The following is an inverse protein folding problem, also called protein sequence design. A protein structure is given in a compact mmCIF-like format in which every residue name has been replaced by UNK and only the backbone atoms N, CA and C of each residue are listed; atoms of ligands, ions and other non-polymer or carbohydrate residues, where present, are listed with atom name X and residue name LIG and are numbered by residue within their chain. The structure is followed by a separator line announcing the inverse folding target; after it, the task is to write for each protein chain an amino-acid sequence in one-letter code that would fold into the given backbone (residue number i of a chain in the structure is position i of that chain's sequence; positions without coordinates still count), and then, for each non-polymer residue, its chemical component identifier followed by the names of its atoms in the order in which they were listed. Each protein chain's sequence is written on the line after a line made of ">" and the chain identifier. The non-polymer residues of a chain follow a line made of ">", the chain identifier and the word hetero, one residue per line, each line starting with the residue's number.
data_IF_214159622506
#
_entry.id   IF_214159622506
#
_cell.length_a   1.000
_cell.length_b   1.000
_cell.length_c   1.000
_cell.angle_alpha   90.00
_cell.angle_beta   90.00
_cell.angle_gamma   90.00
#
_symmetry.space_group_name_H-M   'P 1'
#
loop_
_entity.id
_entity.type
_entity.pdbx_description
1 polymer ?
#
# COMPACT_ATOMS: atom_id res chain seq x y z
N UNK A 1 -7.71 -10.72 -7.99
CA UNK A 1 -9.13 -11.18 -7.79
C UNK A 1 -9.69 -9.73 -8.49
N UNK A 2 -10.90 -10.47 -8.97
CA UNK A 2 -12.16 -9.53 -9.81
C UNK A 2 -12.66 -8.60 -8.96
N UNK A 3 -12.61 -8.61 -7.84
CA UNK A 3 -13.34 -7.44 -6.55
C UNK A 3 -12.04 -6.28 -6.49
N UNK A 4 -10.69 -6.79 -5.88
CA UNK A 4 -9.81 -5.69 -6.49
C UNK A 4 -9.82 -4.78 -7.88
N UNK A 5 -10.22 -5.55 -8.79
CA UNK A 5 -9.71 -4.37 -9.76
C UNK A 5 -11.28 -3.80 -10.07
N UNK A 6 -12.10 -4.17 -9.39
CA UNK A 6 -13.25 -3.37 -8.90
C UNK A 6 -13.48 -2.12 -8.31
N UNK A 7 -12.74 -2.73 -7.15
CA UNK A 7 -12.51 -1.28 -6.02
C UNK A 7 -11.59 -0.15 -6.56
N UNK A 8 -10.79 -1.05 -7.22
CA UNK A 8 -9.32 0.12 -8.15
C UNK A 8 -10.47 1.06 -9.15
N UNK A 9 -11.46 0.39 -9.83
CA UNK A 9 -12.47 1.08 -10.92
C UNK A 9 -13.11 2.02 -10.14
N UNK A 10 -13.67 1.73 -9.05
CA UNK A 10 -14.56 2.75 -8.38
C UNK A 10 -13.88 3.88 -7.79
N UNK A 11 -12.67 3.57 -7.45
CA UNK A 11 -11.80 4.58 -6.84
C UNK A 11 -11.30 5.42 -7.88
N UNK A 12 -10.76 5.23 -8.88
CA UNK A 12 -10.47 5.81 -9.96
C UNK A 12 -12.13 6.95 -10.44
N UNK A 13 -12.69 6.03 -10.32
CA UNK A 13 -14.27 7.01 -10.90
C UNK A 13 -14.69 8.32 -10.25
N UNK A 14 -13.92 8.10 -8.72
CA UNK A 14 -14.26 8.99 -7.68
C UNK A 14 -13.43 10.05 -7.51
N UNK A 15 -11.99 9.67 -7.50
CA UNK A 15 -11.24 10.57 -7.78
C UNK A 15 -11.09 11.65 -9.20
N UNK A 16 -11.53 11.01 -10.08
CA UNK A 16 -11.67 11.86 -11.44
C UNK A 16 -13.17 13.24 -11.52
N UNK A 17 -13.81 13.12 -10.36
CA UNK A 17 -15.49 13.83 -10.30
C UNK A 17 -15.22 13.83 -11.65
N UNK A 18 -15.80 12.67 -12.71
CA UNK A 18 -16.75 13.39 -13.85
C UNK A 18 -17.98 13.66 -13.90
N UNK A 19 -18.39 14.43 -14.58
CA UNK A 19 -20.11 15.42 -14.38
C UNK A 19 -20.95 13.96 -14.58
N UNK A 20 -20.88 12.84 -15.33
CA UNK A 20 -21.49 11.63 -15.78
C UNK A 20 -21.06 10.63 -15.12
N UNK A 21 -21.97 9.99 -13.85
CA UNK A 21 -21.16 8.73 -13.67
C UNK A 21 -21.86 7.49 -13.99
N UNK A 22 -21.79 6.20 -14.41
CA UNK A 22 -22.12 5.15 -15.10
C UNK A 22 -21.50 3.85 -13.74
N UNK A 23 -22.47 3.05 -13.76
CA UNK A 23 -21.93 2.39 -12.68
C UNK A 23 -22.66 1.22 -12.98
N UNK A 24 -22.25 0.09 -14.12
CA UNK A 24 -22.55 -1.08 -14.50
C UNK A 24 -22.35 -2.10 -13.37
N UNK A 25 -23.00 -2.93 -12.79
CA UNK A 25 -23.19 -3.82 -11.62
C UNK A 25 -21.79 -3.65 -10.76
N UNK A 26 -21.53 -2.07 -9.98
CA UNK A 26 -20.09 -2.25 -9.34
C UNK A 26 -20.15 -2.72 -8.03
N UNK A 27 -21.19 -3.78 -7.85
CA UNK A 27 -21.03 -4.01 -6.55
C UNK A 27 -21.02 -5.25 -6.32
N UNK A 28 -21.19 -6.03 -7.81
CA UNK A 28 -21.39 -7.95 -7.53
C UNK A 28 -20.00 -8.46 -7.49
N UNK A 29 -18.99 -8.06 -7.68
CA UNK A 29 -17.71 -8.84 -7.59
C UNK A 29 -16.81 -8.33 -6.46
N UNK A 30 -17.54 -7.90 -5.20
CA UNK A 30 -17.05 -7.11 -4.20
C UNK A 30 -17.37 -8.49 -2.94
N UNK A 31 -16.39 -8.54 -1.87
CA UNK A 31 -16.67 -8.92 -0.93
C UNK A 31 -17.61 -8.35 0.44
N UNK A 32 -18.05 -9.23 1.31
CA UNK A 32 -18.88 -8.08 2.05
C UNK A 32 -18.73 -7.49 2.89
N UNK A 33 -17.35 -7.32 3.16
CA UNK A 33 -16.80 -6.18 4.59
C UNK A 33 -16.48 -5.16 3.53
N UNK A 34 -15.67 -5.44 2.08
CA UNK A 34 -15.59 -4.02 1.50
C UNK A 34 -16.75 -3.70 0.69
N UNK A 35 -17.51 -3.76 0.71
CA UNK A 35 -19.04 -3.80 -0.02
C UNK A 35 -19.55 -2.84 0.76
N UNK A 36 -19.54 -3.01 2.12
CA UNK A 36 -19.99 -1.88 2.81
C UNK A 36 -19.87 -0.58 2.31
N UNK A 37 -17.90 -0.70 2.87
CA UNK A 37 -17.18 0.64 2.60
C UNK A 37 -17.15 1.23 1.38
N UNK A 38 -17.55 0.40 0.46
CA UNK A 38 -17.45 1.20 -1.17
C UNK A 38 -18.95 1.70 -1.47
N UNK A 39 -19.97 0.97 -0.87
CA UNK A 39 -21.89 1.58 -0.70
C UNK A 39 -21.48 2.86 0.06
N UNK A 40 -21.20 3.00 1.14
CA UNK A 40 -21.04 4.21 1.86
C UNK A 40 -20.49 5.33 0.65
N UNK A 41 -19.79 4.97 0.62
CA UNK A 41 -18.89 5.89 -0.29
C UNK A 41 -19.60 6.39 -1.55
N UNK A 42 -19.89 5.42 -2.21
CA UNK A 42 -21.10 5.71 -3.41
C UNK A 42 -22.27 6.28 -3.33
N UNK A 43 -22.85 6.11 -1.87
CA UNK A 43 -24.35 6.80 -1.19
C UNK A 43 -24.03 8.18 -1.01
N UNK A 44 -22.65 8.35 -0.31
CA UNK A 44 -22.02 10.11 -0.28
C UNK A 44 -22.45 10.79 -1.56
N UNK A 45 -21.62 9.88 -2.78
CA UNK A 45 -21.50 10.67 -3.63
C UNK A 45 -22.99 10.79 -4.43
N UNK A 46 -24.18 9.94 -4.41
CA UNK A 46 -25.52 10.22 -4.66
C UNK A 46 -25.60 11.23 -3.95
N UNK A 47 -25.54 11.57 -2.37
CA UNK A 47 -26.47 12.40 -1.42
C UNK A 47 -25.76 13.96 -1.78
N UNK A 48 -24.50 14.04 -2.05
CA UNK A 48 -23.66 15.41 -2.61
C UNK A 48 -24.82 16.06 -3.61
N UNK A 49 -25.21 14.80 -5.07
CA UNK A 49 -25.85 15.18 -6.25
C UNK A 49 -24.90 16.33 -7.22
N UNK A 50 -23.69 16.49 -7.07
CA UNK A 50 -22.91 17.18 -7.81
C UNK A 50 -22.89 16.87 -9.46
N UNK A 51 -23.55 15.61 -9.90
CA UNK A 51 -23.37 14.64 -10.27
C UNK A 51 -24.67 14.10 -11.31
N UNK A 52 -24.34 13.90 -12.63
CA UNK A 52 -25.59 12.64 -13.01
C UNK A 52 -25.16 11.34 -12.71
N UNK A 53 -25.48 10.39 -11.94
CA UNK A 53 -25.02 8.96 -12.27
C UNK A 53 -26.19 8.05 -12.21
N UNK A 54 -25.86 6.95 -13.23
CA UNK A 54 -26.70 6.36 -13.83
C UNK A 54 -26.45 4.80 -12.98
N UNK A 55 -27.07 4.21 -12.70
CA UNK A 55 -26.73 3.17 -11.90
C UNK A 55 -27.96 1.69 -12.15
N UNK A 56 -27.13 0.51 -13.04
CA UNK A 56 -27.62 -0.24 -13.18
C UNK A 56 -26.90 -1.23 -12.18
N UNK A 57 -27.72 -1.74 -11.31
CA UNK A 57 -27.50 -2.71 -10.37
C UNK A 57 -28.34 -4.15 -9.63
N UNK A 58 -28.13 -5.07 -9.15
CA UNK A 58 -28.75 -6.20 -9.13
C UNK A 58 -29.24 -6.15 -7.65
N UNK A 59 -28.13 -5.61 -7.19
CA UNK A 59 -28.77 -5.33 -5.38
C UNK A 59 -29.82 -3.45 -5.15
N UNK A 60 -30.80 -4.44 -4.66
CA UNK A 60 -32.02 -2.96 -4.02
C UNK A 60 -31.52 -2.48 -2.93
N UNK A 61 -30.48 -2.37 -2.52
CA UNK A 61 -30.15 -1.56 -1.15
C UNK A 61 -29.59 0.15 -2.16
N UNK A 62 -28.98 0.17 -2.77
CA UNK A 62 -27.96 1.16 -4.07
C UNK A 62 -28.80 1.65 -4.79
N UNK A 63 -30.20 1.39 -4.88
CA UNK A 63 -31.32 1.61 -6.11
C UNK A 63 -32.66 2.07 -4.99
N UNK A 64 -32.41 1.86 -3.99
CA UNK A 64 -33.65 2.51 -3.26
C UNK A 64 -33.10 4.37 -3.07
N UNK A 65 -32.68 4.37 -3.00
CA UNK A 65 -31.99 6.03 -2.47
C UNK A 65 -31.74 6.46 -4.14
N UNK A 66 -32.41 6.18 -5.32
CA UNK A 66 -32.50 7.05 -6.31
C UNK A 66 -33.48 8.08 -6.37
N UNK A 67 -33.31 9.18 -7.22
CA UNK A 67 -34.36 10.28 -7.80
C UNK A 67 -35.58 9.67 -8.75
N UNK A 68 -34.96 8.46 -9.37
CA UNK A 68 -35.79 7.67 -10.20
C UNK A 68 -35.00 6.14 -10.45
N UNK A 69 -36.15 5.87 -10.40
CA UNK A 69 -35.89 4.34 -10.85
C UNK A 69 -36.95 3.51 -11.94
N UNK A 70 -35.89 3.07 -13.30
CA UNK A 70 -36.57 2.74 -14.29
C UNK A 70 -36.25 1.47 -14.54
N UNK A 71 -37.43 0.42 -14.42
CA UNK A 71 -37.73 -0.66 -15.01
C UNK A 71 -37.73 -1.21 -15.75
N UNK A 72 -37.14 -1.94 -16.58
CA UNK A 72 -36.86 -2.92 -17.79
C UNK A 72 -37.32 -3.83 -17.95
N UNK A 73 -38.29 -4.09 -19.11
CA UNK A 73 -38.65 -5.64 -19.52
C UNK A 73 -38.69 -6.19 -20.43
N UNK A 74 -38.12 -7.11 -21.75
CA UNK A 74 -37.60 -7.49 -22.61
C UNK A 74 -37.67 -6.06 -23.49
N UNK A 75 -36.20 -5.44 -23.25
CA UNK A 75 -35.85 -3.80 -23.63
C UNK A 75 -36.92 -2.88 -23.96
N UNK A 76 -37.82 -2.93 -23.27
CA UNK A 76 -39.12 -2.26 -23.04
C UNK A 76 -39.16 -1.44 -21.51
N UNK A 77 -39.61 0.33 -21.17
CA UNK A 77 -39.48 0.53 -19.84
C UNK A 77 -40.81 -0.04 -19.42
N UNK A 78 -41.24 -0.43 -18.26
CA UNK A 78 -42.24 -0.95 -18.02
C UNK A 78 -42.72 -0.19 -17.11
N UNK A 79 -42.09 0.45 -16.19
CA UNK A 79 -42.46 1.18 -14.71
C UNK A 79 -41.67 1.97 -14.52
N UNK A 80 -41.63 3.43 -14.14
CA UNK A 80 -40.95 4.69 -13.98
C UNK A 80 -41.35 5.64 -12.82
N UNK A 81 -40.69 5.72 -11.96
CA UNK A 81 -41.34 6.22 -10.69
C UNK A 81 -39.90 6.54 -9.54
N UNK A 82 -40.31 7.15 -8.07
CA UNK A 82 -39.53 6.74 -7.09
C UNK A 82 -39.85 5.47 -6.36
N UNK A 83 -38.82 5.27 -5.72
CA UNK A 83 -38.80 3.83 -4.31
C UNK A 83 -40.52 3.46 -3.81
N UNK A 84 -40.66 5.07 -3.31
CA UNK A 84 -41.97 4.85 -2.80
C UNK A 84 -43.20 4.91 -3.61
N UNK A 85 -43.23 5.08 -4.75
CA UNK A 85 -44.41 5.48 -5.81
C UNK A 85 -44.01 3.76 -6.24
N UNK A 86 -43.41 3.34 -7.48
CA UNK A 86 -43.66 1.94 -7.41
C UNK A 86 -43.43 0.72 -5.77
N UNK A 87 -43.49 1.07 -5.37
CA UNK A 87 -44.05 0.29 -4.22
C UNK A 87 -45.33 -0.25 -4.12
N UNK A 88 -46.16 1.04 -4.00
CA UNK A 88 -47.40 1.17 -4.12
C UNK A 88 -48.37 0.59 -5.04
N UNK A 89 -47.76 0.68 -6.52
CA UNK A 89 -48.75 0.28 -7.26
C UNK A 89 -48.63 -1.15 -7.18
N UNK A 90 -50.38 -1.63 -7.50
CA UNK A 90 -50.51 -3.23 -7.45
C UNK A 90 -50.25 -3.33 -8.92
N UNK A 91 -49.67 -4.76 -8.43
CA UNK A 91 -49.20 -5.63 -9.23
C UNK A 91 -47.70 -4.82 -10.12
N UNK A 92 -46.93 -4.47 -9.55
CA UNK A 92 -45.83 -3.83 -9.51
C UNK A 92 -44.70 -4.84 -9.77
N UNK A 93 -43.98 -4.92 -10.90
CA UNK A 93 -43.00 -5.12 -11.36
C UNK A 93 -41.78 -5.36 -10.14
N UNK A 94 -41.33 -3.87 -10.24
CA UNK A 94 -40.84 -3.31 -9.03
C UNK A 94 -40.77 -4.09 -7.31
N UNK A 95 -42.10 -4.10 -6.75
CA UNK A 95 -42.34 -4.27 -5.40
C UNK A 95 -42.08 -6.08 -6.01
N UNK A 96 -42.10 -6.45 -7.02
CA UNK A 96 -42.41 -8.66 -6.95
C UNK A 96 -40.98 -8.66 -6.61
N UNK A 97 -39.91 -7.76 -7.21
CA UNK A 97 -38.01 -8.03 -7.07
C UNK A 97 -37.70 -7.57 -5.98
N UNK A 98 -38.24 -6.43 -5.56
CA UNK A 98 -37.96 -6.18 -3.88
C UNK A 98 -38.20 -7.33 -2.60
N UNK A 99 -39.58 -7.80 -2.80
CA UNK A 99 -40.35 -8.83 -2.12
C UNK A 99 -39.32 -10.52 -2.35
N UNK A 100 -38.79 -10.70 -3.55
CA UNK A 100 -38.21 -11.47 -3.71
C UNK A 100 -36.37 -10.95 -2.97
N UNK A 101 -36.14 -10.47 -3.01
CA UNK A 101 -34.57 -10.04 -2.82
C UNK A 101 -34.63 -9.58 -1.13
N UNK A 102 -35.30 -9.06 -0.84
CA UNK A 102 -35.99 -9.11 0.80
C UNK A 102 -36.02 -10.75 1.68
N UNK A 103 -37.03 -11.44 0.46
CA UNK A 103 -37.25 -12.77 1.19
C UNK A 103 -35.68 -13.50 1.20
N UNK A 104 -34.51 -13.47 0.07
CA UNK A 104 -33.36 -14.11 0.17
C UNK A 104 -32.25 -13.50 0.98
N UNK A 105 -32.51 -12.39 1.41
CA UNK A 105 -31.55 -12.06 2.55
C UNK A 105 -32.33 -12.27 4.75
N UNK A 106 -33.70 -12.78 4.47
CA UNK A 106 -34.27 -12.95 5.54
C UNK A 106 -34.08 -14.23 5.27
N UNK A 107 -34.00 -15.35 4.61
CA UNK A 107 -33.78 -16.82 4.14
C UNK A 107 -32.93 -17.53 5.02
N UNK A 108 -31.91 -17.05 4.77
CA UNK A 108 -30.68 -17.50 5.96
C UNK A 108 -31.06 -17.36 8.04
N UNK A 109 -32.22 -17.24 8.35
CA UNK A 109 -32.42 -17.37 9.46
C UNK A 109 -34.10 -18.38 9.44
N UNK A 110 -33.49 -19.91 9.31
CA UNK A 110 -34.09 -21.04 9.93
C UNK A 110 -35.59 -21.57 9.06
N UNK A 111 -36.00 -22.23 8.38
CA UNK A 111 -37.35 -22.53 7.67
C UNK A 111 -38.05 -23.11 8.67
N UNK A 112 -39.60 -22.97 8.84
CA UNK A 112 -40.34 -23.77 9.20
C UNK A 112 -41.55 -23.31 10.62
N UNK A 113 -41.90 -22.75 10.24
CA UNK A 113 -43.88 -22.87 10.55
C UNK A 113 -44.73 -22.62 9.79
N UNK A 114 -45.41 -24.03 9.81
CA UNK A 114 -47.00 -23.99 9.43
C UNK A 114 -47.07 -25.83 9.28
N UNK A 115 -47.76 -26.88 9.79
CA UNK A 115 -49.14 -26.83 10.59
C UNK A 115 -48.97 -28.66 11.25
N UNK A 116 -49.31 -29.05 12.26
CA UNK A 116 -50.25 -30.06 13.12
C UNK A 116 -49.90 -31.48 12.24
N UNK A 117 -49.93 -32.30 12.89
CA UNK A 117 -50.37 -33.39 13.72
C UNK A 117 -49.97 -34.52 14.66
N UNK A 118 -50.21 -34.80 15.77
CA UNK A 118 -50.37 -35.67 16.83
C UNK A 118 -49.25 -36.78 17.14
N UNK A 119 -49.05 -37.11 17.92
CA UNK A 119 -48.51 -38.25 19.07
C UNK A 119 -47.64 -39.38 18.37
N UNK A 120 -46.55 -39.11 19.31
CA UNK A 120 -46.37 -40.90 19.86
C UNK A 120 -45.10 -40.92 20.82
N UNK A 121 -45.13 -40.98 22.45
CA UNK A 121 -44.43 -41.95 22.86
C UNK A 121 -42.58 -41.93 23.27
N UNK A 122 -42.32 -41.23 24.31
CA UNK A 122 -41.55 -41.94 25.05
C UNK A 122 -40.13 -42.69 24.57
N UNK A 123 -38.93 -42.09 24.73
CA UNK A 123 -37.95 -43.10 25.49
C UNK A 123 -36.57 -42.01 25.71
N UNK A 124 -36.34 -42.27 27.61
CA UNK A 124 -35.02 -41.37 28.56
C UNK A 124 -33.80 -42.28 27.06
N UNK A 125 -32.65 -41.25 27.59
CA UNK A 125 -31.50 -41.93 27.94
C UNK A 125 -30.46 -41.24 27.94
N UNK A 126 -30.16 -40.52 29.04
CA UNK A 126 -28.68 -40.07 29.13
C UNK A 126 -27.89 -40.94 29.39
N UNK A 127 -26.66 -40.72 28.99
CA UNK A 127 -25.23 -41.30 29.58
C UNK A 127 -24.17 -40.62 28.48
N UNK A 128 -23.09 -40.26 28.77
CA UNK A 128 -21.79 -40.20 29.21
C UNK A 128 -21.29 -40.46 28.24
N UNK A 129 -19.97 -40.18 27.71
CA UNK A 129 -18.59 -40.39 28.21
C UNK A 129 -17.52 -39.39 27.27
N UNK A 130 -16.73 -38.68 27.81
CA UNK A 130 -15.41 -38.62 27.91
C UNK A 130 -14.84 -38.08 26.29
N UNK A 131 -14.15 -36.85 26.40
CA UNK A 131 -12.54 -36.77 26.26
C UNK A 131 -12.13 -35.33 25.76
N UNK A 132 -11.33 -34.92 26.84
CA UNK A 132 -10.13 -34.28 27.26
C UNK A 132 -9.43 -33.42 25.90
N UNK A 133 -8.95 -32.56 26.20
CA UNK A 133 -7.80 -31.99 25.09
C UNK A 133 -7.86 -30.19 24.92
N UNK A 134 -7.31 -29.38 26.28
CA UNK A 134 -6.58 -28.50 25.95
C UNK A 134 -6.36 -28.23 24.48
N UNK A 135 -6.53 -26.95 23.48
CA UNK A 135 -5.00 -25.76 23.33
C UNK A 135 -5.84 -24.55 23.27
N UNK A 136 -5.30 -23.89 22.99
CA UNK A 136 -5.18 -21.73 23.20
C UNK A 136 -4.10 -21.93 22.55
N UNK A 137 -4.25 -21.32 21.48
CA UNK A 137 -3.29 -21.08 19.96
C UNK A 137 -3.50 -19.54 19.92
N UNK A 138 -3.44 -18.46 19.94
CA UNK A 138 -3.15 -17.17 19.80
C UNK A 138 -1.84 -17.42 18.41
N UNK A 139 -1.90 -17.25 17.07
CA UNK A 139 -0.90 -16.82 16.42
C UNK A 139 -1.18 -15.22 15.94
N UNK A 140 0.40 -14.87 16.44
CA UNK A 140 0.82 -13.85 16.03
C UNK A 140 1.84 -14.02 15.00
N UNK A 141 1.35 -13.29 14.12
CA UNK A 141 2.64 -13.51 12.58
C UNK A 141 2.79 -11.73 12.55
N UNK A 142 3.72 -11.50 12.66
CA UNK A 142 5.64 -11.88 12.13
C UNK A 142 6.47 -11.15 11.64
N UNK A 143 6.69 -10.06 12.47
CA UNK A 143 8.29 -9.25 11.73
C UNK A 143 8.90 -9.74 10.98
N UNK A 144 9.20 -9.38 9.90
CA UNK A 144 9.89 -9.98 9.18
C UNK A 144 11.50 -8.97 9.32
N UNK A 145 12.71 -9.59 9.79
CA UNK A 145 13.68 -8.74 10.22
C UNK A 145 14.88 -8.54 8.75
N UNK A 146 15.74 -7.57 8.48
CA UNK A 146 16.10 -6.89 7.46
C UNK A 146 17.52 -7.11 8.14
N UNK A 147 18.21 -7.96 7.50
CA UNK A 147 19.35 -8.47 7.95
C UNK A 147 20.50 -7.38 6.72
N UNK A 148 20.77 -6.34 6.56
CA UNK A 148 21.92 -5.86 5.94
C UNK A 148 22.84 -6.99 6.33
N UNK A 149 23.59 -7.75 4.86
CA UNK A 149 24.84 -8.04 4.94
C UNK A 149 25.62 -6.92 3.68
N UNK A 150 26.42 -6.58 4.84
CA UNK A 150 27.89 -5.83 4.08
C UNK A 150 28.95 -6.60 3.79
N UNK A 151 29.27 -6.10 3.07
CA UNK A 151 30.91 -6.40 2.21
C UNK A 151 31.19 -7.74 1.01
N UNK A 152 31.18 -7.43 0.29
CA UNK A 152 32.52 -7.57 -0.47
C UNK A 152 33.31 -7.19 -1.70
N UNK A 153 34.14 -6.80 -1.78
CA UNK A 153 34.62 -6.04 -3.13
C UNK A 153 35.70 -7.53 -3.24
N UNK A 154 36.05 -8.27 -4.22
CA UNK A 154 37.11 -8.62 -5.29
C UNK A 154 37.15 -9.81 -6.44
N UNK A 155 37.85 -9.08 -7.31
CA UNK A 155 38.36 -9.03 -8.61
C UNK A 155 38.23 -10.83 -9.20
N UNK A 156 37.83 -10.63 -10.46
CA UNK A 156 38.79 -11.65 -11.63
C UNK A 156 38.56 -13.09 -11.55
N UNK A 157 38.32 -13.68 -12.47
CA UNK A 157 38.86 -14.90 -13.21
C UNK A 157 38.62 -15.84 -13.83
N UNK A 158 38.22 -16.41 -15.34
CA UNK A 158 37.09 -17.56 -15.83
C UNK A 158 37.66 -18.75 -15.17
N UNK A 159 36.50 -19.48 -15.75
CA UNK A 159 37.18 -21.34 -15.82
C UNK A 159 35.47 -21.68 -16.09
N UNK A 160 35.44 -22.87 -17.53
CA UNK A 160 34.21 -23.14 -17.81
C UNK A 160 33.84 -24.49 -17.17
N UNK A 161 32.84 -25.11 -17.48
CA UNK A 161 32.28 -26.42 -17.58
C UNK A 161 32.06 -27.07 -16.44
N UNK A 162 30.26 -27.63 -16.54
CA UNK A 162 29.65 -28.65 -15.15
C UNK A 162 27.87 -28.05 -15.53
N UNK A 163 27.82 -28.76 -16.57
CA UNK A 163 26.42 -28.47 -16.40
C UNK A 163 25.46 -29.72 -15.68
N UNK A 164 24.78 -29.13 -14.42
CA UNK A 164 23.45 -29.82 -13.90
C UNK A 164 22.04 -28.76 -14.03
N UNK A 165 21.64 -29.54 -15.50
CA UNK A 165 20.08 -28.87 -15.64
C UNK A 165 19.51 -28.98 -14.09
N UNK A 166 18.41 -27.95 -13.84
CA UNK A 166 17.84 -28.05 -12.92
C UNK A 166 16.27 -26.85 -13.92
N UNK A 167 15.54 -27.33 -14.85
CA UNK A 167 14.67 -26.87 -15.64
C UNK A 167 13.84 -25.79 -14.77
N UNK A 168 14.19 -24.94 -14.88
CA UNK A 168 13.33 -23.72 -14.24
C UNK A 168 12.96 -23.14 -15.66
N UNK A 169 11.89 -23.26 -16.07
CA UNK A 169 10.58 -22.45 -17.21
C UNK A 169 11.09 -21.09 -17.30
N UNK A 170 11.97 -20.52 -17.45
CA UNK A 170 11.92 -18.67 -17.79
C UNK A 170 11.64 -18.90 -19.25
N UNK A 171 10.53 -19.10 -19.31
CA UNK A 171 10.13 -18.71 -20.88
C UNK A 171 10.37 -17.28 -20.94
N UNK A 172 11.12 -17.04 -21.97
CA UNK A 172 11.86 -15.56 -22.10
C UNK A 172 10.76 -14.64 -22.41
N UNK A 173 9.89 -14.39 -22.14
CA UNK A 173 8.63 -13.28 -22.99
C UNK A 173 9.24 -12.25 -23.18
N UNK A 174 9.63 -11.55 -24.05
CA UNK A 174 10.01 -10.58 -25.01
C UNK A 174 8.51 -9.67 -24.68
N UNK A 175 9.00 -9.23 -23.63
CA UNK A 175 8.15 -7.78 -23.31
C UNK A 175 8.70 -6.69 -23.58
N UNK A 176 8.06 -5.87 -24.93
CA UNK A 176 8.09 -4.84 -25.72
C UNK A 176 9.33 -3.82 -24.10
N UNK A 177 10.12 -3.40 -24.49
CA UNK A 177 10.82 -2.40 -23.66
C UNK A 177 10.42 -1.45 -24.55
N UNK A 178 9.88 -0.86 -23.53
CA UNK A 178 9.16 0.81 -23.18
C UNK A 178 10.42 1.06 -22.83
N UNK A 179 10.70 2.10 -23.17
CA UNK A 179 12.28 2.97 -23.31
C UNK A 179 12.23 3.76 -21.97
N UNK A 180 13.14 3.08 -21.25
CA UNK A 180 12.94 4.06 -19.81
C UNK A 180 13.69 5.35 -19.89
N UNK A 181 13.14 6.21 -19.49
CA UNK A 181 14.06 7.48 -19.67
C UNK A 181 15.18 7.43 -19.53
N UNK A 182 16.15 8.11 -20.05
CA UNK A 182 17.65 8.47 -20.29
C UNK A 182 17.65 8.63 -18.66
N UNK A 183 19.23 8.10 -18.29
CA UNK A 183 19.32 7.94 -17.15
C UNK A 183 19.91 9.63 -16.50
N UNK A 184 20.09 10.00 -17.00
CA UNK A 184 20.49 11.83 -17.03
C UNK A 184 19.44 13.07 -16.81
N UNK A 185 17.75 12.04 -17.23
CA UNK A 185 16.93 12.85 -17.42
C UNK A 185 15.80 12.27 -16.00
N UNK A 186 16.21 11.13 -15.52
CA UNK A 186 16.08 10.21 -14.23
C UNK A 186 16.56 11.17 -13.43
N UNK A 187 17.95 11.43 -13.26
CA UNK A 187 18.27 12.37 -12.14
C UNK A 187 18.27 13.72 -12.32
N UNK A 188 18.21 14.23 -13.25
CA UNK A 188 17.56 15.59 -12.93
C UNK A 188 15.75 15.85 -12.18
N UNK A 189 14.92 14.83 -13.05
CA UNK A 189 13.58 14.71 -12.10
C UNK A 189 13.46 14.62 -10.61
N UNK A 190 14.61 13.35 -10.23
CA UNK A 190 14.75 13.41 -8.64
C UNK A 190 15.42 15.01 -8.38
N UNK A 191 16.11 15.08 -8.63
CA UNK A 191 16.73 16.56 -8.18
C UNK A 191 15.31 17.54 -8.07
N UNK A 192 14.31 17.78 -9.22
CA UNK A 192 13.23 18.55 -9.47
C UNK A 192 12.34 18.28 -8.00
N UNK A 193 12.16 16.66 -7.94
CA UNK A 193 11.20 16.47 -6.90
C UNK A 193 11.47 16.61 -5.50
N UNK A 194 13.03 17.02 -5.12
CA UNK A 194 13.52 16.88 -3.99
C UNK A 194 13.27 19.14 -3.59
N UNK A 195 12.80 19.75 -4.63
CA UNK A 195 12.87 21.20 -4.93
C UNK A 195 12.29 21.48 -2.86
N UNK A 196 11.20 20.79 -2.54
CA UNK A 196 11.02 21.19 -0.95
C UNK A 196 11.64 20.92 -0.01
N UNK A 197 12.47 19.92 -0.19
CA UNK A 197 13.27 19.77 0.33
C UNK A 197 15.03 20.09 0.83
N UNK A 198 15.46 20.93 -0.04
CA UNK A 198 16.50 21.60 -0.06
C UNK A 198 17.01 22.37 0.68
N UNK A 199 16.83 23.11 1.63
CA UNK A 199 17.23 23.33 3.18
C UNK A 199 17.54 22.23 4.34
N UNK A 200 16.61 21.50 4.05
CA UNK A 200 17.22 20.11 5.17
C UNK A 200 18.53 19.41 4.32
N UNK A 201 18.97 19.12 2.87
CA UNK A 201 19.62 18.76 1.93
C UNK A 201 20.94 19.41 2.83
N UNK A 202 20.73 20.72 2.11
CA UNK A 202 21.93 21.36 2.88
C UNK A 202 22.39 21.38 4.37
N UNK A 203 21.32 21.33 5.48
CA UNK A 203 22.02 21.08 6.59
C UNK A 203 22.72 19.51 6.55
N UNK A 204 22.14 18.94 6.05
CA UNK A 204 22.95 16.98 5.90
C UNK A 204 23.89 17.25 5.19
N UNK A 205 24.30 18.40 4.14
CA UNK A 205 25.67 18.69 3.43
C UNK A 205 27.12 18.82 4.60
N UNK A 206 26.17 19.90 5.06
CA UNK A 206 27.15 20.51 6.31
C UNK A 206 27.69 19.49 7.14
N UNK A 207 26.56 18.85 7.32
CA UNK A 207 27.39 17.69 8.90
C UNK A 207 28.32 16.53 8.06
N UNK A 208 27.98 16.43 6.78
CA UNK A 208 29.06 15.85 5.54
C UNK A 208 30.26 16.11 5.57
N UNK A 209 30.17 17.57 5.57
CA UNK A 209 31.56 18.50 5.40
C UNK A 209 32.37 17.87 6.70
N UNK A 210 31.72 18.71 7.90
CA UNK A 210 32.66 18.24 8.86
C UNK A 210 32.88 16.91 9.30
N UNK A 211 31.96 15.66 8.75
CA UNK A 211 32.47 14.14 8.94
C UNK A 211 34.03 14.05 8.04
N UNK A 212 33.46 14.48 6.72
CA UNK A 212 34.94 14.19 5.87
C UNK A 212 35.90 14.59 6.25
N UNK A 213 35.98 15.99 6.52
CA UNK A 213 37.20 16.70 7.21
C UNK A 213 37.82 15.84 8.38
N UNK A 214 36.75 14.72 9.22
CA UNK A 214 37.00 13.95 10.36
C UNK A 214 38.81 13.19 10.13
N UNK A 215 38.50 12.44 9.01
CA UNK A 215 40.04 11.33 8.56
C UNK A 215 41.34 12.37 8.08
N UNK A 216 41.34 13.17 7.89
CA UNK A 216 42.82 14.06 7.44
C UNK A 216 42.82 15.01 8.60
N UNK A 217 41.76 15.24 9.58
CA UNK A 217 42.11 16.01 10.87
C UNK A 217 42.98 14.92 11.93
N UNK A 218 42.31 13.80 11.76
CA UNK A 218 42.96 12.27 12.79
C UNK A 218 44.02 12.22 12.03
N UNK A 219 44.50 12.26 10.86
CA UNK A 219 46.12 12.00 10.83
C UNK A 219 46.94 12.92 10.87
N UNK A 220 46.89 14.38 10.96
CA UNK A 220 47.34 15.25 11.17
C UNK A 220 47.88 15.12 12.80
N UNK A 221 46.99 15.22 13.68
CA UNK A 221 46.30 15.18 15.23
C UNK A 221 47.79 14.22 15.58
N UNK A 222 47.61 12.92 14.87
CA UNK A 222 48.34 11.85 15.51
C UNK A 222 50.05 11.69 14.87
N UNK A 223 50.57 12.51 13.94
CA UNK A 223 51.83 12.74 13.52
C UNK A 223 52.15 13.85 14.58
N UNK A 224 51.29 15.33 14.90
CA UNK A 224 51.47 15.74 15.79
C UNK A 224 51.78 15.38 17.66
N UNK A 225 51.32 14.75 17.65
CA UNK A 225 51.00 13.56 19.07
C UNK A 225 52.59 12.59 19.16
N UNK A 226 53.20 12.54 17.89
CA UNK A 226 54.23 11.67 17.62
C UNK A 226 55.51 12.36 17.67
N UNK A 227 55.70 13.49 16.80
CA UNK A 227 56.42 14.59 16.98
C UNK A 227 57.19 15.20 18.49
N UNK A 228 55.91 15.73 19.12
CA UNK A 228 55.64 15.85 20.57
C UNK A 228 57.18 14.81 21.79
N UNK A 229 56.65 13.58 20.85
CA UNK A 229 57.57 12.26 21.55
C UNK A 229 59.53 12.67 21.48
N UNK A 230 59.83 13.29 20.81
CA UNK A 230 60.88 13.60 19.82
C UNK A 230 61.81 14.83 20.68
N UNK A 231 60.96 15.40 21.52
CA UNK A 231 61.56 16.40 22.41
C UNK A 231 61.95 15.70 23.49
N UNK A 232 63.03 16.20 24.08
CA UNK A 232 64.02 15.79 24.74
C UNK A 232 63.97 16.09 26.70
N UNK A 233 62.77 16.92 26.78
CA UNK A 233 62.49 17.96 28.04
C UNK A 233 61.09 17.06 28.54
N UNK A 234 61.73 16.44 29.61
CA UNK A 234 59.83 15.75 30.16
C UNK A 234 58.90 16.98 30.56
N UNK A 235 59.32 17.84 30.83
CA UNK A 235 57.79 19.24 31.18
C UNK A 235 57.17 19.45 29.67
N UNK A 236 57.73 19.80 28.91
CA UNK A 236 57.17 20.44 27.59
C UNK A 236 56.40 18.96 26.91
N UNK A 237 57.24 17.67 27.01
CA UNK A 237 56.26 16.86 26.27
C UNK A 237 54.77 16.37 27.34
N UNK A 238 54.55 16.64 28.75
CA UNK A 238 53.56 16.00 29.21
C UNK A 238 52.62 17.33 29.29
N UNK A 239 53.41 18.65 28.68
CA UNK A 239 52.09 19.89 28.50
C UNK A 239 51.60 19.54 27.13
N UNK A 240 52.20 19.35 25.96
CA UNK A 240 51.86 19.52 24.54
C UNK A 240 50.94 18.00 24.61
N UNK A 241 51.29 16.72 24.96
CA UNK A 241 50.48 15.60 24.98
C UNK A 241 48.77 15.74 25.69
N UNK A 242 49.08 16.65 26.63
CA UNK A 242 47.77 16.98 27.36
C UNK A 242 46.69 18.04 26.57
N UNK A 243 47.65 19.02 25.91
CA UNK A 243 47.01 20.03 24.88
C UNK A 243 46.36 19.01 23.68
N UNK A 244 47.56 18.24 22.89
CA UNK A 244 46.61 17.61 21.69
C UNK A 244 46.01 16.25 22.28
N UNK A 245 45.56 15.63 23.34
CA UNK A 245 44.59 14.78 24.09
C UNK A 245 43.32 15.61 24.23
N UNK A 246 43.36 16.84 24.41
CA UNK A 246 42.09 18.03 25.08
C UNK A 246 41.72 17.90 23.45
N UNK A 247 42.73 18.24 22.72
CA UNK A 247 42.07 18.42 21.13
C UNK A 247 41.65 17.22 20.51
N UNK A 248 42.24 15.46 20.56
CA UNK A 248 41.34 14.80 20.14
C UNK A 248 40.02 14.59 20.93
N UNK A 249 39.44 14.81 21.91
CA UNK A 249 38.11 15.19 22.86
C UNK A 249 37.14 16.63 21.73
N UNK A 250 37.22 17.46 21.57
CA UNK A 250 37.54 18.59 20.89
C UNK A 250 36.56 18.18 19.48
N UNK A 251 37.95 17.29 18.84
CA UNK A 251 37.36 16.61 17.20
C UNK A 251 36.32 15.50 17.17
N UNK A 252 36.56 14.35 18.28
CA UNK A 252 35.35 13.75 18.79
C UNK A 252 34.31 14.22 18.91
N UNK A 253 34.24 15.05 19.59
CA UNK A 253 32.28 15.85 20.12
C UNK A 253 32.00 16.72 18.50
N UNK A 254 32.50 16.88 17.67
CA UNK A 254 32.33 17.84 16.51
C UNK A 254 31.78 16.93 15.66
N UNK A 255 32.72 15.57 15.85
CA UNK A 255 32.41 14.31 14.72
C UNK A 255 31.00 13.67 15.54
N UNK A 256 30.92 13.79 16.50
CA UNK A 256 29.46 13.03 16.61
C UNK A 256 28.27 14.17 16.66
N UNK A 257 28.63 15.22 16.62
CA UNK A 257 27.48 16.50 16.16
C UNK A 257 27.66 15.78 14.57
N UNK A 258 28.66 16.43 13.98
CA UNK A 258 28.20 15.92 12.46
C UNK A 258 27.97 14.96 11.81
N UNK A 259 28.03 14.21 12.60
CA UNK A 259 27.30 12.30 12.27
C UNK A 259 25.75 13.02 12.30
N UNK A 260 25.68 13.10 14.04
CA UNK A 260 23.99 13.31 14.54
C UNK A 260 23.17 14.10 13.42
N UNK A 261 24.07 15.14 13.00
CA UNK A 261 23.29 16.31 11.52
C UNK A 261 22.96 15.66 10.92
N UNK A 262 23.99 14.96 10.29
CA UNK A 262 24.09 13.95 9.16
C UNK A 262 23.16 13.08 8.87
N UNK A 263 22.91 12.26 9.44
CA UNK A 263 22.06 11.21 9.62
C UNK A 263 20.55 11.40 9.97
N UNK A 264 20.39 12.56 10.50
CA UNK A 264 18.67 12.94 11.33
C UNK A 264 18.75 14.00 9.93
N UNK A 265 19.29 14.27 9.33
CA UNK A 265 19.11 15.25 7.94
C UNK A 265 18.91 14.74 6.81
N UNK A 266 19.45 13.59 6.59
CA UNK A 266 19.20 12.61 5.25
C UNK A 266 18.36 11.60 5.59
N UNK A 267 18.34 10.93 6.56
CA UNK A 267 17.24 10.19 7.33
C UNK A 267 15.29 10.52 6.95
N UNK A 268 15.41 11.87 7.43
CA UNK A 268 14.39 13.06 7.22
C UNK A 268 13.95 12.97 6.34
N UNK A 269 14.84 13.28 5.18
CA UNK A 269 14.93 13.82 3.79
C UNK A 269 14.60 12.83 2.84
N UNK A 270 15.11 11.34 2.92
CA UNK A 270 15.01 10.11 2.58
C UNK A 270 13.83 9.75 2.75
N UNK A 271 13.12 10.05 3.93
CA UNK A 271 11.74 9.27 4.14
C UNK A 271 10.41 10.22 3.51
N UNK A 272 10.83 11.56 3.50
CA UNK A 272 9.64 12.71 3.00
C UNK A 272 9.79 12.65 1.22
N UNK A 273 10.76 12.57 0.81
CA UNK A 273 10.90 12.23 -0.48
C UNK A 273 10.32 10.85 -1.34
N UNK A 274 10.69 9.66 -0.37
CA UNK A 274 9.78 8.25 -0.45
C UNK A 274 8.38 8.60 -0.33
N UNK A 275 7.89 9.14 0.44
CA UNK A 275 6.30 9.19 0.49
C UNK A 275 5.52 10.43 -0.56
N UNK A 276 6.44 11.34 -0.74
CA UNK A 276 6.46 12.28 -1.98
C UNK A 276 6.14 11.45 -3.42
N UNK A 277 7.26 10.92 -3.57
CA UNK A 277 7.59 9.72 -4.79
C UNK A 277 6.20 8.87 -4.66
N UNK A 278 5.64 8.05 -3.74
CA UNK A 278 4.68 7.00 -2.98
C UNK A 278 3.18 8.17 -3.85
N UNK A 279 3.09 9.18 -3.10
CA UNK A 279 1.70 9.71 -3.38
C UNK A 279 1.55 10.43 -4.85
N UNK A 280 2.71 11.10 -5.41
CA UNK A 280 2.79 11.41 -7.22
C UNK A 280 2.66 10.01 -8.01
N UNK A 281 3.24 8.92 -7.73
CA UNK A 281 3.28 8.01 -8.53
C UNK A 281 1.98 7.11 -8.38
N UNK A 282 0.90 7.14 -6.72
CA UNK A 282 -0.87 6.76 -6.70
C UNK A 282 -0.96 7.55 -7.70
N UNK A 283 -1.07 8.64 -7.46
CA UNK A 283 -2.40 9.49 -8.36
C UNK A 283 -2.07 9.38 -9.93
N UNK A 284 -0.68 9.55 -10.67
CA UNK A 284 -0.43 8.60 -11.91
C UNK A 284 -1.09 7.92 -12.25
N UNK A 285 -0.49 6.68 -11.23
CA UNK A 285 -1.12 5.43 -11.44
C UNK A 285 -3.09 5.35 -11.50
N UNK A 286 -3.41 5.69 -10.73
CA UNK A 286 -5.08 6.15 -10.36
C UNK A 286 -5.36 6.74 -11.77
N UNK A 287 -4.36 7.91 -12.27
CA UNK A 287 -5.14 8.52 -13.02
C UNK A 287 -4.73 7.35 -14.85
N UNK A 288 -4.25 6.35 -14.77
CA UNK A 288 -3.87 5.93 -16.18
C UNK A 288 -5.70 5.06 -16.80
N UNK A 289 -5.81 5.23 -17.89
CA UNK A 289 -6.88 4.31 -18.28
C UNK A 289 -7.14 2.93 -18.42
N UNK A 290 -7.93 2.23 -18.75
CA UNK A 290 -8.59 0.64 -18.40
C UNK A 290 -7.35 -0.20 -19.04
N UNK A 291 -7.09 0.06 -19.97
CA UNK A 291 -6.00 -0.62 -20.61
C UNK A 291 -4.58 -0.64 -20.60
N UNK A 292 -3.91 0.17 -19.66
CA UNK A 292 -2.81 0.26 -18.94
C UNK A 292 -2.76 -1.16 -18.06
N UNK A 293 -3.70 -1.11 -17.28
CA UNK A 293 -3.70 -2.24 -16.48
C UNK A 293 -4.03 -3.45 -16.81
N UNK A 294 -4.45 -3.60 -17.84
CA UNK A 294 -4.99 -4.80 -18.20
C UNK A 294 -3.31 -5.34 -19.26
N UNK A 295 -2.19 -4.54 -19.27
CA UNK A 295 -0.80 -4.92 -19.64
C UNK A 295 -0.39 -5.67 -18.75
N UNK A 296 0.67 -6.76 -19.45
CA UNK A 296 0.96 -7.77 -18.38
C UNK A 296 2.00 -7.43 -17.23
N UNK A 297 2.65 -6.51 -17.65
CA UNK A 297 3.39 -5.74 -17.18
C UNK A 297 3.13 -5.10 -15.89
N UNK A 298 1.74 -4.78 -15.60
CA UNK A 298 0.92 -3.86 -14.60
C UNK A 298 0.15 -4.33 -13.85
N UNK A 299 0.34 -5.51 -14.08
CA UNK A 299 -0.51 -6.42 -12.66
C UNK A 299 -0.11 -6.11 -11.77
N UNK A 300 -1.29 -6.39 -10.71
CA UNK A 300 -1.71 -5.99 -9.49
C UNK A 300 -0.36 -6.51 -8.23
N UNK A 301 0.05 -7.39 -8.79
CA UNK A 301 1.53 -8.45 -8.24
C UNK A 301 2.68 -7.40 -8.90
N UNK A 302 2.86 -6.90 -9.70
CA UNK A 302 4.01 -6.04 -10.08
C UNK A 302 4.31 -4.54 -9.74
N UNK A 303 2.46 -3.76 -9.93
CA UNK A 303 2.56 -2.58 -9.80
C UNK A 303 3.24 -2.32 -7.98
N UNK A 304 2.92 -2.84 -7.23
CA UNK A 304 3.76 -2.57 -5.57
C UNK A 304 5.21 -2.93 -5.80
N UNK A 305 5.52 -3.66 -6.71
CA UNK A 305 7.10 -4.24 -6.88
C UNK A 305 7.97 -2.82 -8.32
N UNK A 306 7.15 -1.90 -7.97
CA UNK A 306 8.20 -0.55 -8.74
C UNK A 306 9.06 0.23 -7.80
N UNK A 307 10.11 -0.65 -7.31
CA UNK A 307 11.12 0.19 -6.24
C UNK A 307 11.87 1.19 -7.59
#
# INVERSE_FOLDING_TARGET
>A
SGGQKQRIAIARAIVRDPKILLLDEATSALDTKSERVVQEALDGLLKARQRTTIVIAHRLSTIRHADKIVVFTDGRIVEEGTHEELIVVVDSLYATLVNLQGAVLEGEATPAKELCDANLVNDDLQKDTMADGTDSDVMVDGIVDVTLDEEATTNSTNGETGDVEKGTLISKEKTDKEALPSSKEAGQWVWDLSKPMRPLVGLGLLGSMIMGFGFPLLGYFLAEMITIFFNTDTSDMMEGANFWAGMFCVLGAAQFVGNFLQRCCFGITAERLAMHVRDVSFEKILGQDVAWFDRPANTGGNLPRTR
#
